data_IF_367134849390
#
_entry.id   IF_367134849390
#
_cell.length_a   1.000
_cell.length_b   1.000
_cell.length_c   1.000
_cell.angle_alpha   90.00
_cell.angle_beta   90.00
_cell.angle_gamma   90.00
#
_symmetry.space_group_name_H-M   'P 1'
#
loop_
_entity.id
_entity.type
_entity.pdbx_description
1 polymer ?
#
# COMPACT_ATOMS: atom_id res chain seq x y z
N UNK A 1 24.85 17.62 -34.17
CA UNK A 1 25.21 16.64 -33.16
C UNK A 1 25.24 15.36 -34.16
N UNK A 2 26.16 14.59 -33.62
CA UNK A 2 26.12 13.40 -34.06
C UNK A 2 24.17 12.74 -34.34
N UNK A 3 24.14 11.49 -34.94
CA UNK A 3 22.66 10.53 -35.20
C UNK A 3 22.74 9.70 -33.81
N UNK A 4 23.59 9.37 -33.17
CA UNK A 4 23.38 8.90 -31.91
C UNK A 4 23.21 9.77 -30.60
N UNK A 5 23.68 10.74 -30.61
CA UNK A 5 23.41 12.01 -29.76
C UNK A 5 22.62 12.71 -29.82
N UNK A 6 21.75 12.72 -30.74
CA UNK A 6 20.30 13.17 -30.80
C UNK A 6 19.12 12.32 -30.68
N UNK A 7 19.28 10.70 -30.83
CA UNK A 7 18.43 9.75 -30.61
C UNK A 7 18.38 9.77 -28.88
N UNK A 8 19.88 9.72 -28.34
CA UNK A 8 19.75 9.59 -27.22
C UNK A 8 18.68 10.68 -26.37
N UNK A 9 19.14 12.00 -26.97
CA UNK A 9 18.28 13.20 -26.48
C UNK A 9 16.55 13.16 -26.18
N UNK A 10 16.21 12.48 -27.29
CA UNK A 10 14.84 12.37 -27.97
C UNK A 10 14.51 11.33 -26.61
N UNK A 11 15.32 9.77 -26.38
CA UNK A 11 14.99 9.10 -25.43
C UNK A 11 14.75 9.33 -24.44
N UNK A 12 15.82 10.00 -23.98
CA UNK A 12 15.42 10.99 -22.56
C UNK A 12 14.17 12.19 -22.37
N UNK A 13 14.32 12.83 -23.41
CA UNK A 13 13.00 13.50 -23.28
C UNK A 13 11.71 12.49 -22.92
N UNK A 14 11.68 11.69 -23.74
CA UNK A 14 10.61 10.74 -23.80
C UNK A 14 10.20 10.22 -22.20
N UNK A 15 11.26 9.49 -21.97
CA UNK A 15 11.30 9.39 -20.33
C UNK A 15 11.07 9.91 -19.64
N UNK A 16 11.37 11.31 -19.73
CA UNK A 16 10.89 12.39 -18.55
C UNK A 16 9.73 12.76 -18.80
N UNK A 17 9.00 12.90 -20.08
CA UNK A 17 7.71 13.23 -19.67
C UNK A 17 6.89 12.00 -19.89
N UNK A 18 7.06 10.60 -19.43
CA UNK A 18 6.58 9.69 -19.05
C UNK A 18 6.47 9.89 -17.83
N UNK A 19 7.51 9.62 -17.10
CA UNK A 19 7.67 9.84 -15.70
C UNK A 19 7.21 11.11 -14.87
N UNK A 20 7.25 11.99 -15.39
CA UNK A 20 6.38 13.22 -15.06
C UNK A 20 5.10 13.45 -15.27
N UNK A 21 4.64 12.39 -15.74
CA UNK A 21 2.85 11.64 -15.50
C UNK A 21 2.78 10.94 -14.75
N UNK A 22 3.21 10.17 -14.13
CA UNK A 22 3.34 9.11 -12.92
C UNK A 22 3.42 10.01 -11.85
N UNK A 23 3.95 11.03 -11.97
CA UNK A 23 4.04 11.54 -10.33
C UNK A 23 2.74 11.54 -9.69
N UNK A 24 2.59 10.43 -8.75
CA UNK A 24 1.48 10.87 -7.58
C UNK A 24 2.02 11.92 -6.94
N UNK A 25 1.06 12.69 -6.14
CA UNK A 25 1.85 13.67 -5.25
C UNK A 25 1.48 12.60 -4.08
N UNK A 26 2.54 12.49 -3.17
CA UNK A 26 2.82 11.86 -1.64
C UNK A 26 1.62 12.49 -0.36
N UNK A 27 0.79 13.29 -0.68
CA UNK A 27 0.07 13.59 -0.02
C UNK A 27 -1.50 13.04 0.14
N UNK A 28 -1.93 12.31 1.03
CA UNK A 28 -2.92 11.82 0.62
C UNK A 28 -4.17 12.53 0.45
N UNK A 29 -4.99 12.38 -0.73
CA UNK A 29 -6.00 12.61 -0.94
C UNK A 29 -7.03 13.35 0.19
N UNK A 30 -7.17 14.39 -0.01
CA UNK A 30 -8.19 15.18 1.06
C UNK A 30 -9.96 14.72 0.89
N UNK A 31 -10.39 13.29 2.04
CA UNK A 31 -11.50 12.97 1.56
C UNK A 31 -12.33 14.00 2.74
N UNK A 32 -13.53 14.05 2.56
CA UNK A 32 -14.60 14.54 3.47
C UNK A 32 -14.35 13.86 4.86
N UNK A 33 -14.84 14.78 6.20
CA UNK A 33 -15.04 14.54 7.49
C UNK A 33 -15.99 13.51 7.52
N UNK A 34 -17.31 13.29 6.65
CA UNK A 34 -17.61 12.03 6.77
C UNK A 34 -16.93 10.92 5.78
N UNK A 35 -16.31 11.16 5.05
CA UNK A 35 -16.04 9.92 4.18
C UNK A 35 -14.45 9.29 5.05
N UNK A 36 -13.85 10.25 6.32
CA UNK A 36 -12.34 9.97 6.85
C UNK A 36 -13.51 9.32 8.10
N UNK A 37 -14.28 9.46 8.82
CA UNK A 37 -14.76 8.75 9.63
C UNK A 37 -15.69 7.33 9.70
N UNK A 38 -15.76 7.59 8.29
CA UNK A 38 -16.42 6.35 7.54
C UNK A 38 -14.96 5.18 7.69
N UNK A 39 -13.90 5.23 7.43
CA UNK A 39 -12.31 4.66 6.79
C UNK A 39 -12.02 4.57 8.37
N UNK A 40 -11.77 5.24 9.03
CA UNK A 40 -11.38 5.15 10.37
C UNK A 40 -12.30 3.74 10.87
N UNK A 41 -13.87 3.92 11.32
CA UNK A 41 -14.46 3.06 11.84
C UNK A 41 -14.22 1.48 10.92
N UNK A 42 -14.35 1.33 9.74
CA UNK A 42 -13.69 0.22 9.37
C UNK A 42 -12.41 -0.10 8.97
N UNK A 43 -11.42 0.53 9.40
CA UNK A 43 -10.33 0.19 9.60
C UNK A 43 -10.12 -0.62 11.29
N UNK A 44 -11.00 0.09 11.73
CA UNK A 44 -10.81 -0.33 13.12
C UNK A 44 -11.86 -1.21 13.66
N UNK A 45 -12.67 -1.73 12.60
CA UNK A 45 -13.49 -2.91 12.54
C UNK A 45 -12.73 -4.18 12.24
N UNK A 46 -11.87 -3.91 10.70
CA UNK A 46 -10.88 -4.61 10.67
C UNK A 46 -9.49 -5.33 11.33
N UNK A 47 -9.15 -4.01 11.99
CA UNK A 47 -7.97 -4.46 12.95
C UNK A 47 -8.67 -5.08 14.42
N UNK A 48 -9.83 -5.43 14.74
CA UNK A 48 -10.38 -5.84 15.82
C UNK A 48 -10.70 -7.19 15.26
N UNK A 49 -11.28 -7.47 13.58
CA UNK A 49 -10.97 -8.40 12.96
C UNK A 49 -9.91 -9.57 12.84
N UNK A 50 -8.77 -8.69 12.58
CA UNK A 50 -7.21 -9.18 12.77
C UNK A 50 -6.80 -9.46 14.15
N UNK A 51 -6.86 -9.00 15.25
CA UNK A 51 -6.89 -9.25 16.31
C UNK A 51 -7.51 -10.52 16.89
N UNK A 52 -8.94 -10.74 16.63
CA UNK A 52 -9.22 -11.89 16.73
C UNK A 52 -8.94 -12.63 15.91
N UNK A 53 -8.75 -12.77 14.63
CA UNK A 53 -8.41 -13.96 13.94
C UNK A 53 -6.56 -14.22 14.55
N UNK A 54 -5.91 -12.90 14.89
CA UNK A 54 -4.57 -13.79 15.58
C UNK A 54 -4.29 -14.53 16.92
N UNK A 55 -5.38 -13.74 17.76
CA UNK A 55 -5.66 -14.82 19.38
C UNK A 55 -6.32 -16.11 19.11
N UNK A 56 -7.02 -16.35 18.23
CA UNK A 56 -7.50 -17.57 18.13
C UNK A 56 -6.50 -18.22 17.45
N UNK A 57 -5.79 -17.48 16.26
CA UNK A 57 -4.62 -19.00 15.92
C UNK A 57 -3.59 -18.71 17.07
N UNK A 58 -3.46 -18.00 17.87
CA UNK A 58 -2.66 -18.63 19.05
C UNK A 58 -3.03 -19.61 20.25
N UNK A 59 -4.47 -19.44 19.92
CA UNK A 59 -5.05 -20.64 21.11
C UNK A 59 -5.08 -21.59 20.28
N UNK A 60 -5.21 -22.37 19.10
CA UNK A 60 -5.44 -23.04 18.43
C UNK A 60 -3.60 -23.93 19.07
N UNK A 61 -2.66 -23.09 18.51
CA UNK A 61 -1.67 -23.41 18.27
C UNK A 61 -1.06 -23.98 19.99
N UNK A 62 -1.45 -23.15 20.83
CA UNK A 62 -1.07 -23.39 22.20
C UNK A 62 -1.84 -24.84 22.96
N UNK A 63 -3.07 -25.37 22.74
CA UNK A 63 -3.49 -26.36 22.91
C UNK A 63 -2.92 -27.39 21.98
N UNK A 64 -2.86 -27.36 20.71
CA UNK A 64 -2.24 -28.41 20.26
C UNK A 64 -0.69 -29.08 20.43
N UNK A 65 0.08 -27.74 21.13
CA UNK A 65 1.40 -28.19 21.41
C UNK A 65 1.28 -28.73 23.05
N UNK A 66 0.34 -28.78 24.02
CA UNK A 66 -0.10 -29.25 25.09
C UNK A 66 -0.43 -30.70 25.22
N UNK A 67 -1.39 -31.13 23.79
CA UNK A 67 -2.02 -31.98 23.53
C UNK A 67 -0.95 -33.40 22.86
N UNK A 68 0.27 -33.04 22.74
CA UNK A 68 1.72 -33.66 22.02
C UNK A 68 2.57 -33.92 23.54
N UNK A 69 2.36 -33.78 24.44
CA UNK A 69 2.99 -33.96 25.57
C UNK A 69 2.26 -34.95 26.42
#
# INVERSE_FOLDING_TARGET
MNRKKKINQILKKKQKQANSKLHGSNKPRYISKADRAKMEAEEQEKAAQEQVEGAVEATVEAEEEKAVE
#
